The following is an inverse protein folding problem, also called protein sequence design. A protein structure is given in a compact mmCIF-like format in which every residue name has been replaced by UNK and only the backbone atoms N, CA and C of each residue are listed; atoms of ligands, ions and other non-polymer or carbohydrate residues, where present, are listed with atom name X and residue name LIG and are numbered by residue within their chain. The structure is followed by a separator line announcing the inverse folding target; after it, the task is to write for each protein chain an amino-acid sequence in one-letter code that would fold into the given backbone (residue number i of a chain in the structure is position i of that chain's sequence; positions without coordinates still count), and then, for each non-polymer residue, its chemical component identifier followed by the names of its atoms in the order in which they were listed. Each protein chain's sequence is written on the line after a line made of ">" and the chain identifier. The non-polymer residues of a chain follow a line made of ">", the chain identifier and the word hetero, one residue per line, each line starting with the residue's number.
data_IF_668230791324
#
_entry.id   IF_668230791324
#
_cell.length_a   1.000
_cell.length_b   1.000
_cell.length_c   1.000
_cell.angle_alpha   90.00
_cell.angle_beta   90.00
_cell.angle_gamma   90.00
#
_symmetry.space_group_name_H-M   'P 1'
#
loop_
_entity.id
_entity.type
_entity.pdbx_description
1 polymer ?
#
# COMPACT_ATOMS: atom_id res chain seq x y z
N UNK A 1 9.03 6.31 9.50
CA UNK A 1 8.48 5.65 10.43
C UNK A 1 7.00 6.03 10.75
N UNK A 2 6.47 7.31 10.70
CA UNK A 2 4.88 7.21 10.53
C UNK A 2 3.64 6.85 9.54
N UNK A 3 4.49 7.15 8.34
CA UNK A 3 3.86 6.81 7.48
C UNK A 3 3.89 5.63 7.48
N UNK A 4 4.35 4.58 7.30
CA UNK A 4 4.39 3.02 7.79
C UNK A 4 3.33 2.54 8.88
N UNK A 5 3.58 3.30 10.01
CA UNK A 5 2.66 2.75 10.74
C UNK A 5 1.53 3.46 10.44
N UNK A 6 0.98 4.57 9.83
CA UNK A 6 -0.06 4.60 8.95
C UNK A 6 -0.88 3.50 7.96
N UNK A 7 0.01 2.93 6.73
CA UNK A 7 0.08 2.18 6.27
C UNK A 7 -0.71 0.94 7.02
N UNK A 8 0.17 0.63 7.95
CA UNK A 8 -0.04 -0.49 8.73
C UNK A 8 -1.69 -0.71 9.37
N UNK A 9 -1.98 0.72 10.13
CA UNK A 9 -3.54 0.82 10.64
C UNK A 9 -4.29 0.91 10.02
N UNK A 10 -4.47 1.47 8.77
CA UNK A 10 -5.33 1.29 7.68
C UNK A 10 -5.65 0.06 7.09
N UNK A 11 -4.52 -0.81 6.76
CA UNK A 11 -4.55 -1.89 6.32
C UNK A 11 -5.23 -3.15 7.42
N UNK A 12 -4.71 -2.95 8.68
CA UNK A 12 -5.17 -3.45 9.87
C UNK A 12 -6.78 -3.04 9.61
N UNK A 13 -7.24 -1.82 9.90
CA UNK A 13 -8.40 -1.53 10.04
C UNK A 13 -9.34 -1.89 8.48
N UNK A 14 -9.17 -1.69 7.63
CA UNK A 14 -9.40 -2.54 6.71
C UNK A 14 -9.56 -3.94 6.06
N UNK A 15 -8.71 -4.91 6.99
CA UNK A 15 -8.44 -6.21 6.98
C UNK A 15 -10.11 -6.60 7.65
N UNK A 16 -10.07 -6.02 8.96
CA UNK A 16 -11.08 -6.20 9.49
C UNK A 16 -12.68 -5.85 9.10
N UNK A 17 -12.50 -5.13 8.64
CA UNK A 17 -13.65 -4.58 8.26
C UNK A 17 -14.25 -5.80 6.88
N UNK A 18 -13.47 -6.24 5.94
CA UNK A 18 -13.25 -7.57 5.31
C UNK A 18 -13.49 -8.73 5.96
N UNK A 19 -12.97 -8.80 7.14
CA UNK A 19 -13.76 -9.78 7.97
C UNK A 19 -15.10 -10.05 8.44
N UNK A 20 -15.50 -8.78 9.20
CA UNK A 20 -16.63 -8.67 9.31
C UNK A 20 -17.98 -8.98 8.52
N UNK A 21 -17.95 -8.59 7.08
CA UNK A 21 -18.13 -8.82 5.99
C UNK A 21 -17.96 -9.55 5.08
N UNK A 22 -17.30 -10.96 5.56
CA UNK A 22 -16.85 -12.21 5.27
C UNK A 22 -16.46 -11.34 3.82
N UNK A 23 -15.94 -10.70 3.20
CA UNK A 23 -15.02 -10.64 1.72
C UNK A 23 -14.17 -11.31 1.72
N UNK A 24 -13.84 -12.17 1.38
CA UNK A 24 -12.80 -13.33 1.12
C UNK A 24 -11.75 -12.52 0.46
N UNK A 25 -11.74 -11.92 -0.55
CA UNK A 25 -10.97 -10.98 -1.69
C UNK A 25 -10.33 -10.33 -0.92
N UNK A 26 -10.88 -8.73 0.24
CA UNK A 26 -10.42 -8.17 0.85
C UNK A 26 -9.43 -8.95 1.75
N UNK A 27 -9.67 -9.90 2.22
CA UNK A 27 -9.23 -10.73 3.27
C UNK A 27 -7.65 -11.06 2.92
N UNK A 28 -7.90 -11.83 1.77
CA UNK A 28 -6.68 -12.89 0.92
C UNK A 28 -5.52 -11.32 0.56
N UNK A 29 -5.64 -10.26 0.32
CA UNK A 29 -5.12 -9.02 -0.27
C UNK A 29 -4.54 -8.11 0.89
N UNK A 30 -5.44 -8.27 1.90
CA UNK A 30 -5.22 -7.20 3.18
C UNK A 30 -3.90 -8.17 4.13
N UNK A 31 -4.16 -9.88 3.93
CA UNK A 31 -2.54 -10.42 4.24
C UNK A 31 -1.94 -10.53 3.80
N UNK A 32 -1.95 -10.59 2.30
CA UNK A 32 -0.88 -10.23 1.53
C UNK A 32 -0.24 -9.05 1.47
N UNK A 33 -0.65 -8.02 1.59
CA UNK A 33 -0.22 -6.42 1.63
C UNK A 33 0.58 -6.71 3.25
N UNK A 34 -0.21 -6.80 4.56
CA UNK A 34 0.01 -7.24 5.96
C UNK A 34 1.76 -8.19 5.67
N UNK A 35 1.49 -9.07 5.33
CA UNK A 35 3.20 -9.94 5.13
C UNK A 35 4.14 -8.96 4.22
N UNK A 36 4.04 -8.26 3.30
CA UNK A 36 4.83 -7.53 2.37
C UNK A 36 5.32 -6.67 3.25
N UNK A 37 4.52 -5.72 4.18
CA UNK A 37 5.01 -4.89 5.19
C UNK A 37 5.64 -5.38 6.04
N UNK A 38 5.65 -6.60 6.50
CA UNK A 38 6.36 -7.11 7.64
C UNK A 38 7.97 -7.55 6.94
N UNK A 39 7.80 -7.70 5.65
CA UNK A 39 8.64 -8.47 4.97
C UNK A 39 9.94 -7.09 4.56
N UNK A 40 9.02 -6.15 4.24
CA UNK A 40 9.80 -4.95 3.96
C UNK A 40 10.26 -4.68 5.04
N UNK A 41 9.89 -4.00 6.08
CA UNK A 41 10.28 -3.91 7.97
C UNK A 41 11.63 -4.76 8.14
N UNK A 42 11.50 -6.12 7.75
CA UNK A 42 12.52 -7.52 8.48
C UNK A 42 13.53 -7.16 7.05
N UNK A 43 13.90 -6.71 5.37
CA UNK A 43 14.69 -6.35 4.87
C UNK A 43 15.27 -5.11 4.78
N UNK A 44 14.35 -3.97 5.41
CA UNK A 44 14.92 -2.48 5.36
C UNK A 44 15.67 -2.20 6.95
N UNK A 45 16.03 -3.39 7.43
CA UNK A 45 16.74 -3.59 8.50
C UNK A 45 18.23 -2.98 8.52
N UNK A 46 18.31 -2.58 7.27
CA UNK A 46 19.96 -2.04 6.99
C UNK A 46 19.89 -1.00 6.21
N UNK A 47 19.24 0.40 6.75
CA UNK A 47 19.90 1.69 6.97
C UNK A 47 19.25 2.61 5.90
N UNK A 48 17.80 1.98 5.07
CA UNK A 48 17.14 2.94 3.99
C UNK A 48 16.08 2.70 4.10
N UNK A 49 15.21 3.48 5.28
CA UNK A 49 13.88 3.66 5.50
C UNK A 49 13.59 5.28 5.52
N UNK A 50 13.14 6.50 4.56
CA UNK A 50 12.94 7.65 4.62
C UNK A 50 12.16 8.23 3.70
N UNK A 51 10.61 8.01 4.09
CA UNK A 51 9.59 8.65 3.67
C UNK A 51 8.90 9.54 4.87
N UNK A 52 8.74 10.45 4.92
CA UNK A 52 8.02 11.47 5.66
C UNK A 52 7.55 13.06 4.59
N UNK A 53 6.39 13.05 5.36
CA UNK A 53 5.84 14.05 4.55
C UNK A 53 4.81 14.72 6.09
N UNK A 54 4.62 15.96 6.59
CA UNK A 54 4.49 17.14 5.45
C UNK A 54 5.86 18.46 6.21
N UNK A 55 6.02 18.68 4.83
CA UNK A 55 6.95 19.54 5.02
C UNK A 55 8.73 19.17 4.19
N UNK A 56 8.03 18.07 3.25
CA UNK A 56 9.49 17.32 3.12
C UNK A 56 10.57 16.54 3.71
N UNK A 57 10.47 15.44 3.35
CA UNK A 57 11.99 14.40 3.40
C UNK A 57 12.14 13.09 2.54
N UNK A 58 13.15 13.02 1.95
CA UNK A 58 13.97 12.20 1.34
C UNK A 58 15.33 11.74 2.11
N UNK A 59 15.42 10.46 2.14
CA UNK A 59 17.31 10.53 2.58
C UNK A 59 17.02 8.35 1.83
N UNK A 60 17.43 8.92 0.56
CA UNK A 60 17.50 7.06 0.16
C UNK A 60 19.47 7.15 -0.11
N UNK A 61 20.05 6.28 1.45
CA UNK A 61 21.25 5.65 0.87
C UNK A 61 21.59 4.98 2.05
N UNK A 62 21.67 3.73 1.02
CA UNK A 62 23.54 2.93 1.76
C UNK A 62 24.12 3.03 0.87
N UNK A 63 25.17 3.52 1.23
CA UNK A 63 26.11 4.22 0.43
C UNK A 63 27.47 2.78 0.19
N UNK A 64 26.80 1.93 -0.63
CA UNK A 64 27.57 0.54 -0.29
C UNK A 64 27.11 -0.20 -1.61
N UNK A 65 27.77 -0.08 -2.42
CA UNK A 65 27.51 -1.34 -3.81
C UNK A 65 26.13 -1.45 -3.97
N UNK A 66 25.35 -1.35 -4.40
CA UNK A 66 23.77 -1.77 -4.51
C UNK A 66 23.70 -2.25 -5.76
N UNK A 67 24.01 -3.81 -6.10
CA UNK A 67 23.72 -4.33 -6.91
C UNK A 67 22.29 -4.05 -7.39
N UNK A 68 22.23 -3.60 -8.82
CA UNK A 68 21.08 -3.39 -9.76
C UNK A 68 19.94 -4.71 -9.38
N UNK A 69 20.35 -5.67 -8.85
CA UNK A 69 19.22 -6.60 -8.43
C UNK A 69 18.20 -6.38 -6.79
N UNK A 70 19.72 -5.28 -5.81
CA UNK A 70 18.33 -5.01 -4.74
C UNK A 70 17.96 -4.09 -4.91
N UNK A 71 18.01 -2.70 -6.10
CA UNK A 71 17.32 -1.86 -6.51
C UNK A 71 15.83 -2.02 -6.64
N UNK A 72 16.38 -2.95 -8.01
CA UNK A 72 14.79 -3.64 -9.03
C UNK A 72 13.81 -4.27 -7.94
N UNK A 73 14.64 -5.05 -6.41
CA UNK A 73 13.97 -6.36 -5.86
C UNK A 73 13.11 -4.89 -4.89
N UNK A 74 14.18 -3.79 -4.33
CA UNK A 74 13.10 -2.64 -3.58
C UNK A 74 12.03 -2.50 -4.20
N UNK A 75 12.52 -2.01 -5.89
CA UNK A 75 11.40 -0.91 -6.73
C UNK A 75 10.31 -2.18 -6.75
N UNK A 76 10.37 -3.60 -7.14
CA UNK A 76 9.19 -4.45 -7.23
C UNK A 76 8.30 -4.77 -6.36
N UNK A 77 9.03 -4.80 -4.43
CA UNK A 77 8.46 -4.60 -3.27
C UNK A 77 7.82 -3.55 -3.34
N UNK A 78 8.30 -2.55 -3.55
CA UNK A 78 7.43 -1.25 -3.14
C UNK A 78 6.56 -0.97 -3.90
N UNK A 79 6.20 -1.38 -5.36
CA UNK A 79 5.20 -1.38 -5.94
C UNK A 79 3.89 -2.47 -5.90
N UNK A 80 4.54 -3.47 -5.24
CA UNK A 80 3.00 -4.38 -5.09
C UNK A 80 2.37 -4.30 -3.64
N UNK A 81 2.74 -3.63 -2.71
CA UNK A 81 2.16 -3.28 -2.05
C UNK A 81 0.92 -2.24 -2.60
N UNK A 82 1.14 -0.69 -2.99
CA UNK A 82 -0.07 -0.20 -4.38
C UNK A 82 -0.78 -1.04 -4.61
N UNK A 83 -0.35 -1.89 -5.98
CA UNK A 83 -1.00 -2.93 -6.65
C UNK A 83 -1.93 -3.57 -5.68
N UNK A 84 -1.87 -4.10 -4.47
CA UNK A 84 -2.89 -5.36 -4.09
C UNK A 84 -3.81 -4.11 -3.59
N UNK A 85 -3.84 -3.36 -2.89
CA UNK A 85 -4.77 -2.14 -2.52
C UNK A 85 -5.80 -1.54 -3.69
N UNK A 86 -5.33 -1.27 -4.93
CA UNK A 86 -5.78 -1.36 -6.00
C UNK A 86 -6.77 -2.33 -6.38
N UNK A 87 -6.09 -3.35 -6.28
CA UNK A 87 -6.76 -4.66 -7.16
C UNK A 87 -7.85 -5.13 -5.82
N UNK A 88 -7.75 -4.63 -4.66
CA UNK A 88 -8.92 -4.89 -3.59
C UNK A 88 -9.84 -4.04 -3.77
N UNK A 89 -9.32 -2.90 -4.03
CA UNK A 89 -10.45 -1.67 -4.06
C UNK A 89 -11.32 -2.02 -5.51
N UNK A 90 -10.56 -2.03 -6.55
CA UNK A 90 -11.19 -2.49 -8.23
C UNK A 90 -12.32 -3.38 -7.97
N UNK A 91 -12.19 -4.83 -7.31
CA UNK A 91 -12.75 -5.79 -7.00
C UNK A 91 -13.94 -5.28 -6.13
N UNK A 92 -13.30 -4.90 -5.18
CA UNK A 92 -14.91 -3.87 -4.41
C UNK A 92 -16.03 -3.18 -5.41
N UNK A 93 -14.92 -2.13 -5.50
CA UNK A 93 -15.60 -1.23 -6.75
C UNK A 93 -16.86 -2.14 -7.33
N UNK A 94 -16.21 -3.15 -8.42
CA UNK A 94 -17.02 -3.57 -9.13
C UNK A 94 -18.25 -4.63 -8.18
N UNK A 95 -17.87 -5.40 -7.22
CA UNK A 95 -19.10 -5.53 -6.10
C UNK A 95 -19.95 -4.77 -5.95
N UNK A 96 -19.67 -3.31 -5.68
CA UNK A 96 -20.87 -2.91 -5.30
C UNK A 96 -21.58 -2.15 -6.62
N UNK A 97 -21.05 -1.50 -7.77
CA UNK A 97 -21.59 -1.12 -8.91
C UNK A 97 -22.54 -2.31 -9.41
N UNK A 98 -22.53 -3.41 -9.46
CA UNK A 98 -23.01 -4.16 -10.22
C UNK A 98 -24.32 -4.86 -8.93
N UNK A 99 -24.43 -4.36 -7.66
CA UNK A 99 -25.46 -4.41 -7.21
C UNK A 99 -26.76 -3.77 -7.25
N UNK A 100 -27.72 -4.70 -6.98
CA UNK A 100 -29.11 -3.67 -6.51
C UNK A 100 -29.13 -2.35 -5.55
N UNK A 101 -29.72 -1.63 -5.88
CA UNK A 101 -29.91 -0.16 -5.20
C UNK A 101 -30.51 -0.74 -3.77
N UNK A 102 -30.62 -1.91 -3.45
CA UNK A 102 -31.12 -2.46 -1.87
C UNK A 102 -30.13 -2.59 -1.44
N UNK A 103 -29.11 -3.14 -2.09
CA UNK A 103 -27.78 -4.05 -0.84
C UNK A 103 -26.60 -2.69 -1.31
N UNK A 104 -26.85 -1.82 -1.83
CA UNK A 104 -25.88 -0.99 -2.12
C UNK A 104 -24.93 -0.13 -0.92
N UNK A 105 -25.69 -0.01 -0.26
CA UNK A 105 -24.67 0.47 1.18
C UNK A 105 -24.17 -0.24 1.95
N UNK A 106 -24.40 -1.85 1.89
CA UNK A 106 -24.22 -3.03 2.68
C UNK A 106 -22.48 -3.29 1.89
N UNK A 107 -22.66 -3.26 0.47
CA UNK A 107 -21.97 -4.00 -0.80
C UNK A 107 -20.89 -2.66 -1.03
N UNK A 108 -21.07 -1.20 -0.47
CA UNK A 108 -19.73 -0.43 -0.55
C UNK A 108 -19.28 -0.55 0.50
N UNK A 109 -19.51 -1.23 1.85
CA UNK A 109 -18.54 -1.41 2.82
C UNK A 109 -17.17 -1.44 3.06
N UNK A 110 -16.74 -2.17 2.17
CA UNK A 110 -15.62 -3.13 1.97
C UNK A 110 -14.59 -1.88 1.25
N UNK A 111 -15.36 -1.34 0.33
CA UNK A 111 -15.00 -0.23 -0.83
C UNK A 111 -14.63 1.05 0.25
N UNK A 112 -15.28 1.37 0.69
CA UNK A 112 -15.14 2.59 2.06
C UNK A 112 -13.93 2.32 2.91
N UNK A 113 -14.14 1.01 3.00
CA UNK A 113 -12.60 0.64 4.65
C UNK A 113 -10.86 0.60 3.32
N UNK A 114 -11.18 0.11 2.25
CA UNK A 114 -9.92 0.17 1.20
C UNK A 114 -9.23 1.35 0.72
N UNK A 115 -10.68 2.73 0.47
CA UNK A 115 -10.48 3.40 -0.64
C UNK A 115 -9.05 4.53 0.50
N UNK A 116 -9.35 5.37 1.81
CA UNK A 116 -8.36 5.48 2.30
C UNK A 116 -6.80 4.63 2.71
N UNK A 117 -6.52 3.18 2.39
CA UNK A 117 -5.54 2.40 1.89
C UNK A 117 -5.08 2.87 0.64
N UNK A 118 -5.75 2.91 -0.46
CA UNK A 118 -5.48 3.26 -1.64
C UNK A 118 -4.76 5.01 -2.10
N UNK A 119 -6.10 5.77 -1.31
CA UNK A 119 -5.03 6.89 -1.65
C UNK A 119 -4.02 7.46 -0.85
N UNK A 120 -3.72 6.71 0.33
CA UNK A 120 -2.37 7.02 0.94
C UNK A 120 -1.12 5.76 -0.16
N UNK A 121 -1.02 5.40 -0.41
CA UNK A 121 -0.45 4.58 -1.75
C UNK A 121 -0.47 5.11 -3.41
N UNK A 122 -1.24 6.06 -3.29
CA UNK A 122 -1.73 7.07 -4.55
C UNK A 122 -0.45 7.87 -4.21
N UNK A 123 -0.46 8.81 -3.55
CA UNK A 123 0.33 9.60 -2.88
C UNK A 123 1.94 9.01 -2.73
N UNK A 124 1.93 7.56 -2.36
CA UNK A 124 3.55 7.19 -1.83
C UNK A 124 3.97 6.83 -3.46
N UNK A 125 3.03 6.55 -4.26
CA UNK A 125 3.66 6.06 -5.26
C UNK A 125 4.35 7.39 -6.42
N UNK A 126 3.33 8.59 -6.27
CA UNK A 126 3.36 9.77 -6.95
C UNK A 126 4.89 10.07 -6.48
N UNK A 127 5.05 10.39 -4.62
CA UNK A 127 6.08 10.84 -4.15
C UNK A 127 7.25 10.07 -4.81
N UNK A 128 6.98 8.85 -4.91
CA UNK A 128 8.41 8.17 -5.01
C UNK A 128 9.13 8.76 -6.90
N UNK A 129 7.90 7.99 -7.40
CA UNK A 129 8.39 8.44 -9.02
C UNK A 129 8.78 9.77 -9.37
N UNK A 130 7.69 10.81 -8.70
CA UNK A 130 8.16 12.28 -8.70
C UNK A 130 9.78 12.41 -8.34
N UNK A 131 10.08 11.70 -6.85
CA UNK A 131 12.03 11.81 -6.46
C UNK A 131 12.62 11.17 -7.41
N UNK A 132 12.27 10.27 -8.18
CA UNK A 132 13.30 9.21 -8.97
C UNK A 132 13.29 10.26 -10.37
N UNK A 133 12.25 10.51 -10.63
CA UNK A 133 12.75 11.89 -11.72
C UNK A 133 13.57 13.33 -11.67
N UNK A 134 13.64 13.70 -10.50
CA UNK A 134 13.66 14.82 -9.56
C UNK A 134 15.83 14.12 -9.61
N UNK A 135 16.14 12.84 -9.20
CA UNK A 135 17.25 12.31 -8.83
C UNK A 135 17.98 12.13 -10.29
N UNK A 136 17.64 11.63 -10.93
CA UNK A 136 18.18 11.42 -12.47
C UNK A 136 18.55 12.84 -13.23
N UNK A 137 20.16 12.78 -13.19
CA UNK A 137 21.28 14.03 -13.66
C UNK A 137 20.63 14.16 -15.27
#
# INVERSE_FOLDING_TARGET
>A
MVVSVLHLVLTVRALLRCVSERYVFGIVGGLARAALIVVGAFIGGGGGAVVMLPGLTLTLSPGGESSLERVLGQLVLSALGPALAFAVLWASYRRFHDAPAAEEEERQRPFRAWLPVAIVDAIYVVVMVGAMAISEP
#
